data_IF_550906580373
#
_entry.id   IF_550906580373
#
_cell.length_a   1.000
_cell.length_b   1.000
_cell.length_c   1.000
_cell.angle_alpha   90.00
_cell.angle_beta   90.00
_cell.angle_gamma   90.00
#
_symmetry.space_group_name_H-M   'P 1'
#
loop_
_entity.id
_entity.type
_entity.pdbx_description
1 polymer ?
#
# COMPACT_ATOMS: atom_id res chain seq x y z
N UNK A 1 -22.72 36.75 -5.49
CA UNK A 1 -22.93 35.34 -4.33
C UNK A 1 -22.96 34.17 -5.13
N UNK A 2 -23.67 33.48 -5.58
CA UNK A 2 -23.14 31.91 -6.19
C UNK A 2 -22.39 31.34 -6.62
N UNK A 3 -21.45 31.97 -8.25
CA UNK A 3 -20.73 32.07 -8.64
C UNK A 3 -19.09 31.27 -7.65
N UNK A 4 -19.17 32.78 -6.17
CA UNK A 4 -17.74 31.78 -5.41
C UNK A 4 -18.66 31.04 -4.83
N UNK A 5 -19.57 30.53 -3.96
CA UNK A 5 -19.96 29.40 -3.54
C UNK A 5 -19.41 28.02 -4.30
N UNK A 6 -19.73 28.31 -5.52
CA UNK A 6 -20.04 27.00 -6.62
C UNK A 6 -18.32 26.87 -7.16
N UNK A 7 -17.51 27.79 -6.98
CA UNK A 7 -16.09 27.60 -6.64
C UNK A 7 -15.77 27.34 -5.27
N UNK A 8 -16.10 27.05 -4.20
CA UNK A 8 -15.65 27.09 -3.08
C UNK A 8 -15.97 25.43 -2.55
N UNK A 9 -17.26 25.23 -3.27
CA UNK A 9 -18.01 23.64 -3.02
C UNK A 9 -17.18 22.30 -3.90
N UNK A 10 -16.80 23.38 -5.27
CA UNK A 10 -15.71 22.79 -6.07
C UNK A 10 -13.89 22.29 -5.53
N UNK A 11 -13.75 23.73 -4.86
CA UNK A 11 -12.58 23.65 -3.99
C UNK A 11 -12.66 22.02 -3.37
N UNK A 12 -14.02 22.35 -2.03
CA UNK A 12 -13.95 21.18 -0.79
C UNK A 12 -14.24 19.98 -1.82
N UNK A 13 -14.80 19.70 -2.51
CA UNK A 13 -14.64 18.70 -3.21
C UNK A 13 -13.58 17.68 -3.69
N UNK A 14 -12.93 18.81 -4.34
CA UNK A 14 -10.91 18.24 -5.06
C UNK A 14 -10.57 18.02 -3.78
N UNK A 15 -10.50 19.03 -2.68
CA UNK A 15 -9.53 18.36 -1.51
C UNK A 15 -10.03 17.19 -0.66
N UNK A 16 -11.59 17.05 -0.63
CA UNK A 16 -12.59 15.72 -0.16
C UNK A 16 -11.78 14.30 -1.15
N UNK A 17 -11.24 14.85 -2.02
CA UNK A 17 -10.91 13.31 -2.47
C UNK A 17 -9.48 12.26 -2.20
N UNK A 18 -10.29 10.81 -1.46
CA UNK A 18 -9.50 10.57 -0.33
C UNK A 18 -8.22 10.12 -1.76
N UNK A 19 -6.82 10.86 -1.09
CA UNK A 19 -5.57 10.22 -1.83
C UNK A 19 -5.65 8.61 -1.58
N UNK A 20 -5.58 8.02 -3.00
CA UNK A 20 -5.58 6.73 -3.63
C UNK A 20 -4.12 6.55 -2.61
N UNK A 21 -4.54 5.23 -2.11
CA UNK A 21 -4.02 4.82 -0.79
C UNK A 21 -2.95 3.22 -1.79
N UNK A 22 -2.00 4.25 -2.08
CA UNK A 22 -1.06 2.99 -2.17
C UNK A 22 -0.92 2.32 -1.66
N UNK A 23 -1.15 0.75 -2.03
CA UNK A 23 -1.54 0.04 -1.20
C UNK A 23 0.13 -0.71 -0.99
N UNK A 24 0.50 -0.80 0.85
CA UNK A 24 1.67 -1.04 1.13
C UNK A 24 2.38 -2.32 0.74
N UNK A 25 3.50 -1.91 0.35
CA UNK A 25 4.55 -2.94 0.10
C UNK A 25 4.45 -3.92 0.90
N UNK A 26 3.61 -5.46 0.77
CA UNK A 26 4.49 -6.35 1.88
C UNK A 26 5.63 -7.09 1.06
N UNK A 27 6.36 -7.56 1.73
CA UNK A 27 7.21 -9.27 1.55
C UNK A 27 6.71 -10.01 1.48
N UNK A 28 6.85 -11.20 0.18
CA UNK A 28 6.25 -12.34 0.25
C UNK A 28 7.25 -13.46 -0.37
N UNK A 29 7.60 -14.62 0.53
CA UNK A 29 8.45 -15.38 0.38
C UNK A 29 7.72 -16.61 0.63
N UNK A 30 8.38 -18.16 0.17
CA UNK A 30 7.99 -19.46 0.23
C UNK A 30 8.97 -19.96 1.17
N UNK A 31 8.31 -20.72 1.78
CA UNK A 31 9.02 -21.52 3.18
C UNK A 31 9.79 -23.36 2.59
N UNK A 32 10.41 -23.87 3.32
CA UNK A 32 10.62 -25.19 2.36
C UNK A 32 9.82 -26.25 2.55
N UNK A 33 8.37 -25.65 3.02
CA UNK A 33 7.16 -26.49 2.89
C UNK A 33 6.13 -25.99 2.07
N UNK A 34 6.78 -24.82 1.64
CA UNK A 34 5.83 -24.52 0.37
C UNK A 34 4.88 -23.59 0.44
N UNK A 35 4.83 -23.30 2.42
CA UNK A 35 4.16 -22.26 2.54
C UNK A 35 4.39 -20.66 2.44
N UNK A 36 3.43 -19.92 2.01
CA UNK A 36 3.31 -18.61 1.23
C UNK A 36 3.36 -17.93 3.00
N UNK A 37 4.51 -16.52 3.82
CA UNK A 37 4.38 -15.55 3.91
C UNK A 37 4.58 -14.68 3.63
N UNK A 38 3.63 -13.95 4.31
CA UNK A 38 3.96 -12.17 4.39
C UNK A 38 4.58 -11.35 5.31
N UNK A 39 5.29 -10.05 5.30
CA UNK A 39 5.51 -9.31 6.10
C UNK A 39 5.66 -8.02 5.51
N UNK A 40 5.36 -6.67 6.40
CA UNK A 40 6.06 -5.38 6.30
C UNK A 40 7.17 -5.15 6.85
N UNK A 41 7.56 -5.84 7.64
CA UNK A 41 9.25 -5.49 7.82
C UNK A 41 10.62 -7.07 7.21
N UNK A 42 11.01 -6.24 6.75
CA UNK A 42 12.52 -7.33 6.31
C UNK A 42 12.87 -7.92 7.78
N UNK A 43 12.93 -7.43 9.05
CA UNK A 43 13.12 -8.03 9.94
C UNK A 43 13.27 -9.48 10.57
N UNK A 44 11.41 -9.81 9.94
CA UNK A 44 10.90 -11.07 9.86
C UNK A 44 11.06 -12.23 9.33
N UNK A 45 11.55 -11.24 8.01
CA UNK A 45 12.18 -12.60 7.27
C UNK A 45 13.74 -13.20 7.50
N UNK A 46 13.31 -15.06 7.69
CA UNK A 46 14.50 -15.26 8.06
C UNK A 46 15.51 -15.29 7.33
N UNK A 47 17.03 -15.32 7.45
CA UNK A 47 18.31 -14.73 6.48
C UNK A 47 18.53 -15.58 5.22
N UNK A 48 17.91 -16.88 5.42
CA UNK A 48 18.01 -18.08 3.99
C UNK A 48 16.60 -17.09 2.82
N UNK A 49 15.85 -16.59 3.30
CA UNK A 49 14.93 -16.30 2.55
C UNK A 49 14.88 -15.05 2.23
N UNK A 50 15.52 -14.21 2.63
CA UNK A 50 15.99 -12.36 2.34
C UNK A 50 15.95 -12.07 0.47
N UNK A 51 16.99 -13.36 -0.08
CA UNK A 51 17.47 -13.41 -1.25
C UNK A 51 15.96 -14.10 -2.12
N UNK A 52 15.29 -14.22 -1.49
CA UNK A 52 14.28 -14.92 -2.48
C UNK A 52 13.10 -14.29 -2.00
N UNK A 53 12.68 -13.41 -1.37
CA UNK A 53 11.94 -12.02 -0.73
C UNK A 53 11.07 -11.22 -2.00
N UNK A 54 10.44 -11.17 -2.38
CA UNK A 54 9.82 -10.53 -3.34
C UNK A 54 9.21 -9.43 -2.80
N UNK A 55 9.20 -8.03 -3.47
CA UNK A 55 7.70 -6.99 -2.75
C UNK A 55 6.64 -7.00 -3.55
N UNK A 56 5.78 -7.17 -3.18
CA UNK A 56 4.26 -7.46 -4.12
C UNK A 56 3.63 -6.48 -2.71
N UNK A 57 2.49 -5.92 -3.97
CA UNK A 57 1.27 -4.74 -3.09
C UNK A 57 0.31 -5.83 -2.52
N UNK A 58 -0.53 -5.73 -1.47
CA UNK A 58 -1.35 -6.46 -0.77
C UNK A 58 -2.30 -6.65 -1.82
N UNK A 59 -2.90 -7.75 -1.83
CA UNK A 59 -3.73 -8.07 -2.68
C UNK A 59 -4.61 -7.94 -2.13
#
# INVERSE_FOLDING_TARGET
MKRGYVVFIAAMLYLSSPATSSAADILRWVDERGVVHYTDNLHNIPEKFKANATRTKMP
#
